data_IF_762293276822
#
_entry.id   IF_762293276822
#
_cell.length_a   1.000
_cell.length_b   1.000
_cell.length_c   1.000
_cell.angle_alpha   90.00
_cell.angle_beta   90.00
_cell.angle_gamma   90.00
#
_symmetry.space_group_name_H-M   'P 1'
#
loop_
_entity.id
_entity.type
_entity.pdbx_description
1 polymer ?
#
# COMPACT_ATOMS: atom_id res chain seq x y z
N UNK A 1 19.82 11.18 -19.10
CA UNK A 1 18.38 11.26 -19.42
C UNK A 1 17.77 10.22 -18.44
N UNK A 2 16.58 10.29 -17.55
CA UNK A 2 15.87 9.58 -16.57
C UNK A 2 15.00 8.98 -17.41
N UNK A 3 15.04 8.03 -18.01
CA UNK A 3 13.41 6.98 -18.61
C UNK A 3 13.32 6.66 -17.53
N UNK A 4 11.95 7.28 -17.21
CA UNK A 4 10.75 7.13 -16.65
C UNK A 4 10.06 5.87 -16.61
N UNK A 5 10.36 5.11 -15.30
CA UNK A 5 9.62 3.49 -15.46
C UNK A 5 8.12 3.40 -16.00
N UNK A 6 7.85 2.89 -17.15
CA UNK A 6 6.26 3.11 -17.44
C UNK A 6 5.09 2.86 -16.80
N UNK A 7 4.22 3.92 -16.90
CA UNK A 7 3.24 4.24 -16.18
C UNK A 7 2.62 2.65 -16.04
N UNK A 8 1.59 2.59 -15.83
CA UNK A 8 0.57 1.10 -16.00
C UNK A 8 -0.47 1.58 -16.20
N UNK A 9 -1.45 1.20 -17.10
CA UNK A 9 -2.29 2.14 -17.63
C UNK A 9 -3.45 1.89 -16.72
N UNK A 10 -3.85 0.48 -16.13
CA UNK A 10 -4.29 0.54 -14.78
C UNK A 10 -4.60 1.44 -13.78
N UNK A 11 -3.28 1.62 -13.27
CA UNK A 11 -2.96 2.62 -12.35
C UNK A 11 -2.99 3.82 -12.63
N UNK A 12 -2.79 4.29 -14.09
CA UNK A 12 -2.82 5.37 -14.36
C UNK A 12 -4.53 5.97 -14.40
N UNK A 13 -5.78 4.92 -15.27
CA UNK A 13 -7.05 4.93 -15.07
C UNK A 13 -7.40 5.79 -13.37
N UNK A 14 -6.98 4.72 -12.93
CA UNK A 14 -7.15 4.88 -11.57
C UNK A 14 -6.71 6.02 -10.36
N UNK A 15 -5.49 6.58 -10.68
CA UNK A 15 -4.90 7.82 -10.31
C UNK A 15 -5.95 8.71 -9.25
N UNK A 16 -5.97 9.12 -8.18
CA UNK A 16 -6.32 9.50 -7.58
C UNK A 16 -7.66 8.85 -6.32
N UNK A 17 -7.79 7.32 -7.01
CA UNK A 17 -9.46 6.65 -6.61
C UNK A 17 -8.45 6.31 -5.28
N UNK A 18 -9.90 6.42 -3.94
CA UNK A 18 -9.53 5.83 -2.44
C UNK A 18 -9.85 4.49 -2.88
N UNK A 19 -9.03 4.07 -2.35
CA UNK A 19 -9.31 2.28 -1.85
C UNK A 19 -9.57 2.00 -0.28
N UNK A 20 -10.43 1.01 -0.06
CA UNK A 20 -10.05 0.46 1.13
C UNK A 20 -10.58 -1.02 1.16
N UNK A 21 -10.22 -1.78 2.04
CA UNK A 21 -10.24 -3.12 3.04
C UNK A 21 -9.65 -3.33 4.48
N UNK A 22 -10.17 -4.74 4.38
CA UNK A 22 -9.14 -5.21 5.33
C UNK A 22 -7.87 -6.26 5.23
N UNK A 23 -6.53 -5.51 6.27
CA UNK A 23 -5.41 -6.08 6.19
C UNK A 23 -5.50 -7.20 7.18
N UNK A 24 -4.73 -8.34 6.50
CA UNK A 24 -4.51 -9.29 7.40
C UNK A 24 -2.99 -9.65 7.65
N UNK A 25 -2.86 -9.75 9.08
CA UNK A 25 -1.19 -9.78 9.09
C UNK A 25 -1.13 -10.85 9.57
N UNK A 26 -0.45 -11.75 9.36
CA UNK A 26 0.28 -12.93 10.16
C UNK A 26 1.41 -12.45 10.87
N UNK A 27 1.66 -12.81 12.39
CA UNK A 27 3.00 -13.18 13.18
C UNK A 27 3.34 -14.33 13.44
N UNK A 28 4.76 -14.63 13.47
CA UNK A 28 5.60 -15.72 13.56
C UNK A 28 5.26 -16.21 14.84
N UNK A 29 4.93 -15.86 16.05
CA UNK A 29 3.83 -16.55 17.00
C UNK A 29 2.32 -17.52 16.77
N UNK A 30 1.68 -16.92 15.37
CA UNK A 30 0.63 -17.99 15.05
C UNK A 30 -0.46 -16.88 14.94
N UNK A 31 -0.69 -15.58 15.81
CA UNK A 31 -1.63 -14.34 15.94
C UNK A 31 -1.59 -13.86 14.38
N UNK A 32 -3.03 -13.53 13.90
CA UNK A 32 -3.40 -13.11 12.97
C UNK A 32 -3.94 -11.52 13.24
N UNK A 33 -3.64 -10.52 13.06
CA UNK A 33 -4.30 -9.61 12.96
C UNK A 33 -5.02 -8.86 12.02
N UNK A 34 -6.14 -8.43 12.11
CA UNK A 34 -7.18 -7.91 11.38
C UNK A 34 -7.25 -6.24 11.46
N UNK A 35 -7.25 -5.32 10.70
CA UNK A 35 -7.45 -3.84 10.73
C UNK A 35 -7.59 -3.39 9.13
N UNK A 36 -8.64 -2.17 9.03
CA UNK A 36 -8.81 -1.31 8.49
C UNK A 36 -7.51 -0.68 7.43
N UNK A 37 -7.05 -0.75 6.04
CA UNK A 37 -6.52 0.20 5.45
C UNK A 37 -7.93 1.07 4.63
N UNK A 38 -7.12 2.35 4.41
CA UNK A 38 -7.64 3.43 3.16
C UNK A 38 -6.46 3.94 2.87
N UNK A 39 -6.23 3.64 1.10
CA UNK A 39 -5.21 4.19 0.78
C UNK A 39 -5.70 4.83 -0.86
N UNK A 40 -4.66 6.23 -1.20
CA UNK A 40 -5.11 6.34 -2.60
C UNK A 40 -3.20 5.92 -3.02
N UNK A 41 -4.16 5.88 -4.32
CA UNK A 41 -2.49 5.86 -5.31
C UNK A 41 -2.44 6.55 -6.44
N UNK A 42 -1.87 6.56 -7.52
CA UNK A 42 -1.65 7.16 -8.67
C UNK A 42 0.25 7.01 -9.22
N UNK A 43 0.60 7.48 -10.45
CA UNK A 43 1.57 7.08 -10.62
C UNK A 43 2.80 7.94 -10.32
N UNK A 44 2.76 9.19 -9.34
CA UNK A 44 3.70 9.67 -9.34
C UNK A 44 3.78 9.36 -6.93
N UNK A 45 3.03 8.21 -6.84
CA UNK A 45 2.61 8.18 -5.53
C UNK A 45 1.29 7.99 -4.92
N UNK A 46 1.19 8.31 -3.44
CA UNK A 46 0.04 7.94 -2.43
C UNK A 46 0.10 8.57 -1.33
N UNK A 47 -1.57 7.88 -0.47
CA UNK A 47 -1.26 8.40 0.49
C UNK A 47 -1.46 6.51 1.35
N UNK A 48 -1.56 6.85 2.46
CA UNK A 48 -1.70 5.21 3.12
C UNK A 48 -2.32 5.73 4.55
N UNK A 49 -3.68 4.94 4.91
CA UNK A 49 -4.04 4.98 6.55
C UNK A 49 -4.01 3.81 6.92
N UNK A 50 -3.91 3.69 8.10
CA UNK A 50 -4.31 2.35 9.38
C UNK A 50 -5.39 2.64 10.50
N UNK A 51 -6.34 3.33 10.41
CA UNK A 51 -7.31 4.32 11.23
C UNK A 51 -6.99 3.50 12.77
N UNK A 52 -6.89 2.10 12.95
CA UNK A 52 -7.13 1.34 14.05
C UNK A 52 -5.97 1.67 14.88
N UNK A 53 -4.64 1.56 14.36
CA UNK A 53 -3.96 1.78 14.45
C UNK A 53 -2.88 2.70 14.82
N UNK A 54 -3.62 4.44 14.47
CA UNK A 54 -3.84 5.63 14.28
C UNK A 54 -1.75 5.69 13.62
N UNK A 55 -1.85 4.84 12.38
CA UNK A 55 -0.55 5.23 11.55
C UNK A 55 -1.03 5.66 10.21
N UNK A 56 -0.23 6.27 9.51
CA UNK A 56 -0.64 6.45 7.93
C UNK A 56 0.67 7.52 7.75
N UNK A 57 0.73 7.80 5.83
CA UNK A 57 1.88 8.38 5.54
C UNK A 57 1.78 8.32 4.07
N UNK A 58 2.82 8.67 3.54
CA UNK A 58 3.02 8.96 1.95
C UNK A 58 3.56 7.36 1.14
N UNK A 59 2.86 7.61 -0.04
CA UNK A 59 3.66 6.05 -0.47
C UNK A 59 4.43 6.65 -1.77
N UNK A 60 5.65 6.65 -1.91
CA UNK A 60 6.85 6.79 -3.41
C UNK A 60 7.11 5.96 -3.81
N UNK A 61 6.71 5.86 -5.63
CA UNK A 61 6.77 5.15 -6.31
C UNK A 61 8.31 4.63 -6.36
N UNK A 62 8.78 3.22 -6.51
CA UNK A 62 9.93 2.35 -6.64
C UNK A 62 10.31 1.99 -7.50
N UNK A 63 9.35 1.41 -8.41
CA UNK A 63 9.03 0.69 -9.49
C UNK A 63 8.20 -0.28 -9.81
N UNK A 64 8.17 -0.69 -11.49
CA UNK A 64 6.91 -1.65 -11.57
C UNK A 64 7.33 -2.85 -12.12
N UNK A 65 7.06 -4.01 -11.51
CA UNK A 65 7.48 -5.32 -11.86
C UNK A 65 6.01 -6.46 -12.70
N UNK A 66 6.07 -6.45 -13.63
CA UNK A 66 4.84 -6.51 -14.58
C UNK A 66 3.85 -5.75 -14.44
N UNK A 67 2.88 -6.34 -13.58
CA UNK A 67 1.23 -5.56 -13.32
C UNK A 67 1.20 -5.59 -11.91
N UNK A 68 2.44 -5.03 -11.06
CA UNK A 68 2.31 -4.92 -9.66
C UNK A 68 3.26 -3.73 -9.86
N UNK A 69 2.94 -2.65 -8.88
CA UNK A 69 3.58 -1.07 -8.50
C UNK A 69 3.99 -1.62 -6.99
N UNK A 70 5.35 -1.51 -6.92
CA UNK A 70 6.35 -0.92 -5.55
C UNK A 70 6.09 -0.16 -5.25
N UNK A 71 5.85 0.20 -3.87
CA UNK A 71 6.12 1.88 -3.19
C UNK A 71 7.05 1.46 -1.87
N UNK A 72 7.56 2.85 -1.49
CA UNK A 72 8.25 3.09 -0.32
C UNK A 72 7.04 3.61 0.30
N UNK A 73 6.51 3.16 1.81
CA UNK A 73 6.04 3.70 2.81
C UNK A 73 6.75 4.56 3.28
N UNK A 74 6.17 5.66 3.77
CA UNK A 74 7.19 6.35 4.72
C UNK A 74 6.15 6.99 5.80
N UNK A 75 5.53 6.52 7.22
CA UNK A 75 5.21 7.05 8.01
C UNK A 75 5.42 8.48 8.00
N UNK A 76 4.44 9.51 8.15
CA UNK A 76 4.53 10.67 8.61
C UNK A 76 3.49 10.94 9.72
N UNK A 77 2.83 10.09 10.82
CA UNK A 77 1.99 9.71 12.01
C UNK A 77 2.48 8.40 12.21
N UNK A 78 2.39 7.96 13.65
CA UNK A 78 2.29 6.61 13.94
C UNK A 78 3.75 5.96 14.13
N UNK A 79 4.53 6.56 13.99
CA UNK A 79 6.05 6.03 13.97
C UNK A 79 6.29 5.10 14.96
N UNK A 80 5.71 5.97 16.14
CA UNK A 80 6.25 5.02 17.25
C UNK A 80 5.23 3.84 17.82
N UNK A 81 4.40 3.11 16.97
CA UNK A 81 3.44 1.75 16.96
C UNK A 81 3.66 1.07 15.93
N UNK A 82 3.61 1.38 14.55
CA UNK A 82 3.94 1.08 12.91
C UNK A 82 5.47 0.95 12.57
N UNK A 83 5.57 -0.01 11.84
CA UNK A 83 6.88 -0.03 11.44
C UNK A 83 7.01 0.84 9.81
N UNK A 84 7.95 1.49 10.03
CA UNK A 84 8.09 2.45 9.13
C UNK A 84 8.99 2.49 8.22
N UNK A 85 9.21 2.95 6.68
CA UNK A 85 10.29 2.35 5.41
C UNK A 85 10.08 1.20 4.70
N UNK A 86 8.65 0.39 5.36
CA UNK A 86 8.06 -0.96 4.71
C UNK A 86 7.89 -0.52 2.77
N UNK A 87 7.95 -2.01 2.22
CA UNK A 87 7.77 -1.94 0.90
C UNK A 87 6.11 -2.46 0.54
N UNK A 88 5.30 -1.29 -0.03
CA UNK A 88 3.65 -1.59 0.07
C UNK A 88 3.95 -2.32 -1.89
N UNK A 89 3.27 -3.13 -2.18
CA UNK A 89 3.16 -3.25 -3.85
C UNK A 89 1.79 -4.05 -4.08
N UNK A 90 1.27 -3.09 -5.57
CA UNK A 90 -0.39 -2.75 -5.68
C UNK A 90 -0.22 -3.44 -7.00
N UNK A 91 -1.62 -4.35 -7.16
CA UNK A 91 -1.88 -4.95 -8.87
C UNK A 91 -3.71 -4.36 -8.69
N UNK A 92 -3.47 -3.53 -9.57
CA UNK A 92 -5.15 -3.11 -9.97
C UNK A 92 -5.91 -4.53 -10.84
N UNK A 93 -7.01 -4.79 -10.59
CA UNK A 93 -7.91 -5.68 -11.34
C UNK A 93 -9.37 -5.06 -11.32
N UNK A 94 -9.99 -4.51 -11.80
CA UNK A 94 -10.74 -3.64 -12.52
C UNK A 94 -10.99 -2.31 -10.81
N UNK A 95 -12.44 -2.66 -10.28
CA UNK A 95 -12.51 -1.95 -8.91
C UNK A 95 -12.19 -2.65 -7.80
N UNK A 96 -11.11 -3.92 -7.97
CA UNK A 96 -10.30 -4.33 -6.95
C UNK A 96 -8.15 -4.04 -7.08
N UNK A 97 -7.90 -3.82 -5.53
CA UNK A 97 -6.82 -3.50 -5.75
C UNK A 97 -5.98 -4.48 -4.85
N UNK A 98 -5.29 -5.51 -5.28
CA UNK A 98 -4.50 -7.09 -4.57
C UNK A 98 -3.44 -5.85 -4.09
N UNK A 99 -3.01 -5.59 -2.57
CA UNK A 99 -2.07 -4.93 -1.83
C UNK A 99 -1.40 -5.39 -1.04
N UNK A 100 -0.37 -5.64 -0.99
CA UNK A 100 0.77 -6.26 0.23
C UNK A 100 1.93 -5.15 0.66
N UNK A 101 2.16 -5.75 2.09
CA UNK A 101 3.28 -4.82 2.59
C UNK A 101 4.32 -6.07 3.10
N UNK A 102 5.36 -5.73 3.09
CA UNK A 102 6.44 -6.13 3.47
C UNK A 102 7.44 -4.53 4.44
N UNK A 103 7.89 -5.62 5.36
CA UNK A 103 8.87 -5.24 6.35
C UNK A 103 10.51 -5.33 6.04
N UNK A 104 10.69 -5.88 4.73
CA UNK A 104 12.22 -6.22 4.67
C UNK A 104 12.98 -5.21 4.88
N UNK A 105 12.92 -4.18 4.03
CA UNK A 105 13.15 -2.47 3.59
C UNK A 105 13.25 -2.10 5.42
N UNK A 106 12.56 -2.13 5.93
CA UNK A 106 12.64 -1.88 7.16
C UNK A 106 13.37 -2.54 8.27
N UNK A 107 14.33 -3.69 7.85
CA UNK A 107 14.88 -4.68 9.18
C UNK A 107 14.01 -5.76 9.44
N UNK A 108 12.67 -6.04 8.93
CA UNK A 108 11.57 -6.59 9.53
C UNK A 108 11.34 -8.06 8.51
N UNK A 109 11.76 -8.64 7.96
CA UNK A 109 11.66 -9.52 6.76
C UNK A 109 10.86 -10.99 6.85
N UNK A 110 10.56 -11.08 8.49
CA UNK A 110 9.15 -11.71 8.77
C UNK A 110 8.31 -11.27 8.67
N UNK A 111 8.25 -10.11 8.64
CA UNK A 111 6.78 -9.12 8.95
C UNK A 111 6.10 -8.88 6.95
N UNK A 112 5.04 -9.44 7.41
CA UNK A 112 4.39 -9.00 5.89
C UNK A 112 2.48 -9.14 6.31
N UNK A 113 2.02 -8.45 5.51
CA UNK A 113 0.47 -8.11 5.47
C UNK A 113 0.31 -8.63 3.94
N UNK A 114 -1.85 -8.36 3.58
CA UNK A 114 -1.93 -8.17 2.93
C UNK A 114 -3.04 -7.99 2.55
N UNK A 115 -4.09 -7.62 1.84
CA UNK A 115 -5.19 -7.17 1.82
C UNK A 115 -5.99 -7.12 -0.03
N UNK A 116 -7.03 -7.29 -0.10
CA UNK A 116 -7.65 -7.42 -1.04
C UNK A 116 -8.88 -5.97 -1.21
N UNK A 117 -8.49 -4.82 -1.48
CA UNK A 117 -9.06 -3.24 -1.05
C UNK A 117 -10.34 -3.51 -2.59
N UNK A 118 -11.15 -2.47 -2.44
CA UNK A 118 -12.30 -2.09 -2.92
C UNK A 118 -11.91 -1.09 -3.18
N UNK A 119 -12.44 -0.17 -3.89
CA UNK A 119 -12.55 1.42 -5.00
C UNK A 119 -13.79 1.52 -4.22
N UNK A 120 -13.57 2.93 -3.63
CA UNK A 120 -14.43 3.42 -2.84
C UNK A 120 -15.22 3.98 -4.02
N UNK A 121 -16.77 4.35 -3.80
CA UNK A 121 -17.18 5.16 -4.47
C UNK A 121 -17.07 6.91 -4.23
N UNK A 122 -16.94 7.54 -5.47
CA UNK A 122 -16.85 8.79 -5.50
C UNK A 122 -18.17 9.47 -4.92
N UNK A 123 -17.76 9.98 -3.74
CA UNK A 123 -18.80 10.98 -2.70
C UNK A 123 -18.60 12.23 -3.60
N UNK A 124 -20.16 12.38 -4.21
CA UNK A 124 -20.45 13.93 -4.89
C UNK A 124 -20.18 14.62 -3.61
#
# INVERSE_FOLDING_TARGET
MAIGAPALPALAQKAGSTWRGQVLQPYPDGKTEIYPVRMTIGDAGGTIDYPTLSCGGTLTRLRAIGDVVEYREKLTYGVSRCVDNGTVGVRIKGRLLLWHWTGEAAGYPDDGASAVLKEAPLTN
#
